data_IF_329154198540
#
_entry.id   IF_329154198540
#
_cell.length_a   1.000
_cell.length_b   1.000
_cell.length_c   1.000
_cell.angle_alpha   90.00
_cell.angle_beta   90.00
_cell.angle_gamma   90.00
#
_symmetry.space_group_name_H-M   'P 1'
#
loop_
_entity.id
_entity.type
_entity.pdbx_description
1 polymer ?
#
# COMPACT_ATOMS: atom_id res chain seq x y z
N UNK A 1 -51.00 -25.94 27.98
CA UNK A 1 -51.34 -24.61 26.76
C UNK A 1 -50.07 -24.03 26.62
N UNK A 2 -50.07 -24.23 25.04
CA UNK A 2 -49.07 -23.88 24.52
C UNK A 2 -48.28 -22.59 24.47
N UNK A 3 -47.01 -21.83 24.78
CA UNK A 3 -46.68 -20.80 24.52
C UNK A 3 -46.34 -20.41 23.25
N UNK A 4 -46.72 -19.67 22.20
CA UNK A 4 -46.26 -19.23 21.09
C UNK A 4 -45.42 -18.74 21.23
N UNK A 5 -44.09 -19.08 20.10
CA UNK A 5 -42.94 -18.39 20.14
C UNK A 5 -43.44 -17.31 18.93
N UNK A 6 -43.37 -15.92 18.87
CA UNK A 6 -43.14 -15.36 18.12
C UNK A 6 -42.12 -15.04 16.96
N UNK A 7 -42.18 -15.63 15.69
CA UNK A 7 -40.84 -14.81 14.72
C UNK A 7 -40.51 -13.88 14.27
N UNK A 8 -39.60 -12.84 14.82
CA UNK A 8 -39.89 -11.88 14.29
C UNK A 8 -38.94 -12.29 12.57
N UNK A 9 -39.25 -11.81 11.44
CA UNK A 9 -38.65 -12.02 10.28
C UNK A 9 -38.21 -10.19 9.75
N UNK A 10 -37.17 -9.94 9.76
CA UNK A 10 -36.81 -8.87 8.95
C UNK A 10 -36.90 -8.75 7.32
N UNK A 11 -38.03 -7.97 7.22
CA UNK A 11 -37.94 -7.44 6.19
C UNK A 11 -37.31 -6.64 5.18
N UNK A 12 -36.51 -7.27 4.02
CA UNK A 12 -35.65 -6.41 2.91
C UNK A 12 -36.75 -5.83 2.25
N UNK A 13 -36.60 -4.22 2.15
CA UNK A 13 -36.81 -3.06 1.58
C UNK A 13 -35.88 -3.07 0.21
N UNK A 14 -36.36 -3.91 -1.12
CA UNK A 14 -35.35 -3.80 -2.19
C UNK A 14 -36.17 -2.20 -2.83
N UNK A 15 -35.35 -1.12 -2.73
CA UNK A 15 -35.52 0.24 -3.55
C UNK A 15 -34.50 -0.05 -4.67
N UNK A 16 -35.77 -0.65 -5.39
CA UNK A 16 -35.28 -1.06 -7.26
C UNK A 16 -35.16 0.59 -8.14
N UNK A 17 -33.74 1.00 -8.27
CA UNK A 17 -34.00 2.39 -9.25
C UNK A 17 -34.59 2.14 -10.63
N UNK A 18 -35.19 3.07 -10.96
CA UNK A 18 -35.33 3.23 -12.18
C UNK A 18 -34.96 4.84 -12.67
N UNK A 19 -33.89 5.27 -13.87
CA UNK A 19 -33.95 6.19 -14.56
C UNK A 19 -34.91 6.56 -15.51
N UNK A 20 -35.52 7.53 -14.72
CA UNK A 20 -36.95 7.84 -16.09
C UNK A 20 -36.84 9.47 -16.62
N UNK A 21 -35.94 8.80 -18.56
CA UNK A 21 -36.05 9.96 -19.50
C UNK A 21 -36.89 10.86 -19.57
N UNK A 22 -37.23 12.04 -19.95
CA UNK A 22 -37.57 13.37 -20.80
C UNK A 22 -37.77 14.53 -19.95
N UNK A 23 -37.41 15.44 -20.51
CA UNK A 23 -37.42 16.03 -22.48
C UNK A 23 -37.85 17.05 -22.63
N UNK A 24 -37.25 17.71 -23.44
CA UNK A 24 -36.62 19.37 -24.34
C UNK A 24 -37.62 20.15 -23.81
N UNK A 25 -36.88 21.07 -23.83
CA UNK A 25 -37.53 22.67 -23.18
C UNK A 25 -36.35 23.82 -23.47
N UNK A 26 -36.64 24.86 -24.62
CA UNK A 26 -36.49 25.61 -24.80
C UNK A 26 -35.94 26.66 -23.98
N UNK A 27 -34.71 27.30 -23.73
CA UNK A 27 -34.79 28.30 -22.84
C UNK A 27 -33.43 29.45 -22.73
N UNK A 28 -33.18 30.60 -23.76
CA UNK A 28 -32.16 31.36 -23.89
C UNK A 28 -31.77 32.14 -22.47
N UNK A 29 -30.54 31.83 -22.25
CA UNK A 29 -30.24 32.49 -20.88
C UNK A 29 -29.28 32.51 -20.24
N UNK A 30 -28.03 33.93 -20.26
CA UNK A 30 -26.60 33.69 -19.77
C UNK A 30 -26.26 33.51 -18.58
N UNK A 31 -25.03 33.35 -18.30
CA UNK A 31 -23.94 33.18 -17.32
C UNK A 31 -23.51 31.72 -16.53
N UNK A 32 -22.34 31.51 -16.79
CA UNK A 32 -21.86 30.85 -15.50
C UNK A 32 -21.11 29.65 -15.39
N UNK A 33 -20.00 29.32 -14.82
CA UNK A 33 -19.04 28.60 -14.25
C UNK A 33 -20.12 27.23 -13.91
N UNK A 34 -18.86 26.29 -13.91
CA UNK A 34 -18.65 25.22 -12.87
C UNK A 34 -18.37 23.41 -12.96
N UNK A 35 -17.16 23.25 -13.66
CA UNK A 35 -16.28 21.92 -13.22
C UNK A 35 -16.64 21.36 -11.75
N UNK A 36 -17.53 20.23 -11.82
CA UNK A 36 -17.37 18.72 -10.50
C UNK A 36 -17.98 17.71 -10.99
N UNK A 37 -17.59 16.67 -11.73
CA UNK A 37 -18.41 15.92 -11.32
C UNK A 37 -17.33 14.31 -10.45
N UNK A 38 -16.20 14.74 -10.29
CA UNK A 38 -15.39 13.83 -9.81
C UNK A 38 -15.47 13.57 -7.96
N UNK A 39 -15.97 14.47 -7.22
CA UNK A 39 -16.27 14.55 -5.77
C UNK A 39 -17.02 13.50 -5.27
N UNK A 40 -18.20 13.43 -5.60
CA UNK A 40 -19.61 12.37 -5.12
C UNK A 40 -18.84 10.89 -4.94
N UNK A 41 -17.92 10.28 -6.09
CA UNK A 41 -17.12 8.75 -5.99
C UNK A 41 -16.19 8.58 -5.03
N UNK A 42 -15.12 9.98 -4.83
CA UNK A 42 -13.92 9.71 -3.77
C UNK A 42 -14.63 9.57 -2.61
N UNK A 43 -15.79 10.47 -2.02
CA UNK A 43 -16.59 10.40 -0.90
C UNK A 43 -17.31 9.01 -0.16
N UNK A 44 -17.27 8.77 -1.36
CA UNK A 44 -18.05 7.08 -1.30
C UNK A 44 -17.22 5.80 -1.01
N UNK A 45 -15.99 6.27 -1.31
CA UNK A 45 -15.08 5.18 -1.58
C UNK A 45 -14.01 5.49 -0.46
N UNK A 46 -14.32 6.96 0.37
CA UNK A 46 -13.09 7.38 1.70
C UNK A 46 -14.24 6.76 3.03
N UNK A 47 -15.54 7.03 2.70
CA UNK A 47 -16.80 6.52 3.78
C UNK A 47 -16.68 5.00 3.47
N UNK A 48 -16.51 4.26 2.65
CA UNK A 48 -16.48 2.97 2.51
C UNK A 48 -15.07 2.47 3.32
N UNK A 49 -13.93 3.16 2.77
CA UNK A 49 -12.78 2.65 3.73
C UNK A 49 -12.89 3.00 4.93
N UNK A 50 -13.78 3.37 5.47
CA UNK A 50 -13.41 4.07 6.67
C UNK A 50 -14.35 3.20 7.73
N UNK A 51 -15.36 2.46 7.03
CA UNK A 51 -16.26 1.42 7.74
C UNK A 51 -15.12 0.31 7.35
N UNK A 52 -14.43 -0.32 6.52
CA UNK A 52 -14.09 -1.14 6.31
C UNK A 52 -12.77 -1.48 7.63
N UNK A 53 -12.46 0.27 7.65
CA UNK A 53 -11.20 0.16 8.78
C UNK A 53 -11.24 -0.40 10.46
N UNK A 54 -12.24 -0.65 10.83
CA UNK A 54 -13.00 -0.75 11.53
C UNK A 54 -12.73 -2.51 12.21
N UNK A 55 -12.38 -3.77 10.74
CA UNK A 55 -11.97 -5.03 10.48
C UNK A 55 -10.45 -4.92 11.23
N UNK A 56 -9.74 -4.08 10.91
CA UNK A 56 -8.54 -4.27 10.94
C UNK A 56 -7.84 -3.71 12.19
N UNK A 57 -6.72 -4.19 12.77
CA UNK A 57 -5.80 -4.26 14.03
C UNK A 57 -5.05 -2.81 13.60
N UNK A 58 -5.50 -1.66 13.52
CA UNK A 58 -4.74 -0.57 13.48
C UNK A 58 -3.55 0.02 14.85
N UNK A 59 -3.81 -0.73 16.06
CA UNK A 59 -2.74 -0.07 16.91
C UNK A 59 -1.44 -1.31 16.77
N UNK A 60 -1.15 -2.13 15.51
CA UNK A 60 0.03 -2.66 15.78
C UNK A 60 1.04 -1.69 14.70
N UNK A 61 1.85 -1.86 15.41
CA UNK A 61 3.62 -0.95 15.03
C UNK A 61 4.32 -1.95 14.17
N UNK A 62 5.38 -2.09 13.79
CA UNK A 62 6.57 -2.58 13.46
C UNK A 62 7.02 -3.00 14.32
N UNK A 63 7.78 -4.09 14.46
CA UNK A 63 8.64 -4.77 15.40
C UNK A 63 10.16 -3.97 15.50
N UNK A 64 11.09 -3.77 15.77
CA UNK A 64 12.34 -2.94 16.07
C UNK A 64 13.08 -3.69 15.38
N UNK A 65 13.76 -3.08 14.35
CA UNK A 65 14.50 -3.40 13.02
C UNK A 65 16.33 -3.83 13.75
N UNK A 66 16.64 -5.59 13.96
CA UNK A 66 18.07 -5.36 14.04
C UNK A 66 18.62 -4.38 13.66
N UNK A 67 20.34 -4.73 14.37
CA UNK A 67 21.03 -4.19 13.57
C UNK A 67 21.75 -4.64 12.46
N UNK A 68 22.47 -3.55 11.68
CA UNK A 68 23.24 -4.53 10.63
C UNK A 68 24.80 -4.90 10.84
N UNK A 69 24.72 -6.34 11.10
CA UNK A 69 26.23 -6.89 11.51
C UNK A 69 26.95 -6.93 9.84
N UNK A 70 27.88 -6.17 9.52
CA UNK A 70 29.05 -5.93 8.57
C UNK A 70 30.38 -5.86 9.12
N UNK A 71 30.76 -6.66 8.48
CA UNK A 71 32.43 -6.91 8.98
C UNK A 71 32.96 -6.34 8.20
N UNK A 72 32.83 -5.84 7.07
CA UNK A 72 33.79 -4.65 6.04
C UNK A 72 32.72 -3.89 4.92
N UNK A 73 33.04 -2.83 5.39
CA UNK A 73 32.06 -1.70 4.59
C UNK A 73 32.50 -2.06 3.12
N UNK A 74 31.17 -1.48 2.43
CA UNK A 74 32.03 -1.52 0.35
C UNK A 74 32.85 -0.29 0.35
N UNK A 75 33.64 -0.64 -0.74
CA UNK A 75 34.16 0.82 -0.78
C UNK A 75 33.30 2.15 -1.49
N UNK A 76 33.87 3.31 -0.70
CA UNK A 76 33.10 4.45 -0.15
C UNK A 76 31.50 4.49 0.19
N UNK A 77 31.52 3.65 0.65
CA UNK A 77 30.40 4.27 2.02
C UNK A 77 30.61 3.83 3.36
N UNK A 78 30.35 4.92 4.33
CA UNK A 78 30.31 5.03 5.37
C UNK A 78 29.22 4.56 6.81
N UNK A 79 30.09 4.32 7.76
CA UNK A 79 28.61 3.42 8.54
C UNK A 79 27.49 4.39 8.80
N UNK A 80 27.70 6.05 8.32
CA UNK A 80 26.83 7.03 8.34
C UNK A 80 25.80 6.87 7.03
N UNK A 81 26.39 6.55 6.28
CA UNK A 81 25.24 5.93 4.98
C UNK A 81 24.87 4.42 5.35
N UNK A 82 24.51 3.46 6.15
CA UNK A 82 23.93 2.12 6.90
C UNK A 82 22.79 2.94 7.48
N UNK A 83 23.50 4.23 8.92
CA UNK A 83 22.61 4.22 9.53
C UNK A 83 21.56 5.50 8.48
N UNK A 84 21.44 5.93 7.60
CA UNK A 84 20.62 6.89 6.76
C UNK A 84 20.10 5.74 6.19
N UNK A 85 19.95 4.36 5.66
CA UNK A 85 19.56 3.49 5.16
C UNK A 85 18.36 2.81 5.81
N UNK A 86 19.14 2.49 7.36
CA UNK A 86 18.11 1.78 8.30
C UNK A 86 16.98 2.76 8.54
N UNK A 87 17.37 3.80 8.81
CA UNK A 87 15.84 4.84 9.25
C UNK A 87 15.11 5.36 7.63
N UNK A 88 16.20 5.04 6.47
CA UNK A 88 14.62 4.98 5.30
C UNK A 88 14.02 3.58 5.14
N UNK A 89 14.45 3.11 5.20
CA UNK A 89 14.10 1.68 5.21
C UNK A 89 12.95 1.54 6.30
N UNK A 90 13.06 1.98 7.86
CA UNK A 90 12.24 1.86 8.85
C UNK A 90 11.00 3.20 8.04
N UNK A 91 11.41 3.93 8.40
CA UNK A 91 10.45 4.72 7.98
C UNK A 91 9.55 4.61 6.57
N UNK A 92 10.27 3.59 5.71
CA UNK A 92 9.69 3.60 3.99
C UNK A 92 8.66 2.18 5.02
N UNK A 93 8.88 1.44 5.15
CA UNK A 93 8.22 0.31 5.85
C UNK A 93 7.08 0.44 6.54
N UNK A 94 7.25 1.91 7.59
CA UNK A 94 5.91 2.48 8.61
C UNK A 94 5.29 2.92 7.97
N UNK A 95 5.38 3.37 6.52
CA UNK A 95 4.39 4.59 5.49
C UNK A 95 3.68 2.84 4.71
N UNK A 96 4.58 2.16 4.03
CA UNK A 96 3.42 0.99 3.50
C UNK A 96 2.63 0.38 4.40
N UNK A 97 2.64 0.09 5.80
CA UNK A 97 1.75 0.03 7.24
C UNK A 97 0.38 0.64 6.83
N UNK A 98 1.15 2.03 6.90
CA UNK A 98 -0.22 3.00 7.22
C UNK A 98 -0.98 3.27 6.12
N UNK A 99 -0.64 3.35 4.94
CA UNK A 99 -1.10 2.83 3.80
C UNK A 99 -2.06 1.80 3.60
N UNK A 100 -1.64 0.06 4.39
CA UNK A 100 -2.27 -0.72 4.35
C UNK A 100 -3.57 -0.59 5.23
N UNK A 101 -3.30 -0.44 6.37
CA UNK A 101 -4.56 0.53 7.66
C UNK A 101 -5.22 1.08 6.93
N UNK A 102 -5.26 1.98 6.06
CA UNK A 102 -6.09 3.56 5.19
C UNK A 102 -6.63 1.91 4.37
N UNK A 103 -6.28 1.22 3.99
CA UNK A 103 -6.90 0.57 2.66
C UNK A 103 -6.43 1.40 1.37
N UNK A 104 -5.13 1.77 1.25
CA UNK A 104 -5.07 3.21 0.01
C UNK A 104 -4.22 2.56 -0.48
N UNK A 105 -4.12 0.63 -1.09
CA UNK A 105 -3.75 0.11 -1.79
C UNK A 105 -2.79 0.47 -2.72
N UNK A 106 -3.39 1.26 -3.54
CA UNK A 106 -2.85 2.04 -4.81
C UNK A 106 -1.53 3.04 -4.94
N UNK A 107 -1.74 3.81 -3.46
CA UNK A 107 -0.20 4.37 -2.69
C UNK A 107 1.16 3.79 -2.86
N UNK A 108 0.86 2.38 -2.56
CA UNK A 108 2.22 1.34 -2.36
C UNK A 108 3.29 1.48 -3.49
N UNK A 109 2.45 1.17 -4.73
CA UNK A 109 3.38 1.03 -6.02
C UNK A 109 3.86 2.69 -5.49
N UNK A 110 3.88 3.63 -5.39
CA UNK A 110 4.16 4.69 -5.25
C UNK A 110 5.27 5.00 -4.30
N UNK A 111 5.23 4.29 -2.99
CA UNK A 111 6.13 4.69 -2.12
C UNK A 111 7.18 3.16 -2.66
N UNK A 112 7.13 2.59 -3.04
CA UNK A 112 8.20 1.65 -3.71
C UNK A 112 9.12 2.24 -4.73
N UNK A 113 8.39 3.21 -5.77
CA UNK A 113 8.97 3.86 -6.96
C UNK A 113 9.72 4.90 -6.29
N UNK A 114 9.32 5.94 -5.41
CA UNK A 114 9.95 6.74 -4.25
C UNK A 114 11.31 6.42 -3.95
N UNK A 115 11.07 5.53 -2.64
CA UNK A 115 12.05 4.33 -2.36
C UNK A 115 13.59 4.23 -3.23
N UNK A 116 12.81 3.31 -4.54
CA UNK A 116 13.98 3.16 -5.30
C UNK A 116 14.65 4.04 -6.56
N UNK A 117 13.81 5.42 -6.26
CA UNK A 117 13.98 6.42 -6.72
C UNK A 117 14.02 6.02 -8.46
N UNK A 118 12.61 4.48 -8.91
CA UNK A 118 12.64 4.71 -9.83
C UNK A 118 11.75 5.74 -10.52
N UNK A 119 12.18 6.18 -11.64
CA UNK A 119 11.17 7.55 -12.69
C UNK A 119 10.95 6.73 -13.36
N UNK A 120 9.32 6.20 -14.17
CA UNK A 120 9.59 5.89 -15.95
C UNK A 120 9.64 6.88 -16.11
N UNK A 121 10.66 6.84 -17.63
CA UNK A 121 10.79 7.64 -18.37
C UNK A 121 9.81 8.01 -19.05
N UNK A 122 8.99 9.23 -19.10
CA UNK A 122 8.33 9.96 -20.35
C UNK A 122 8.33 11.32 -19.37
N UNK A 123 8.00 12.20 -20.72
CA UNK A 123 8.00 13.85 -20.13
C UNK A 123 6.98 13.98 -19.77
N UNK A 124 6.71 15.64 -19.28
CA UNK A 124 5.58 16.17 -18.81
C UNK A 124 4.39 15.71 -18.53
N UNK A 125 3.87 15.50 -17.13
CA UNK A 125 2.48 16.30 -16.88
C UNK A 125 2.74 16.62 -15.00
N UNK A 126 2.72 18.10 -15.12
CA UNK A 126 1.81 18.66 -13.93
C UNK A 126 2.04 18.59 -12.41
N UNK A 127 2.57 17.41 -11.90
CA UNK A 127 1.80 16.67 -10.66
C UNK A 127 3.02 17.17 -9.99
N UNK A 128 4.36 17.49 -10.30
CA UNK A 128 5.52 17.16 -10.24
C UNK A 128 6.27 17.94 -8.71
N UNK A 129 5.72 18.97 -8.18
CA UNK A 129 6.60 19.81 -7.03
C UNK A 129 6.23 19.31 -5.34
N UNK A 130 5.56 18.04 -5.07
CA UNK A 130 5.52 17.53 -4.11
C UNK A 130 6.14 15.92 -4.13
N UNK A 131 6.34 15.47 -4.85
CA UNK A 131 7.16 14.60 -5.36
C UNK A 131 8.37 14.81 -5.40
N UNK A 132 8.80 15.79 -6.10
CA UNK A 132 10.06 16.03 -6.16
C UNK A 132 10.78 16.84 -4.91
N UNK A 133 10.15 16.96 -4.09
CA UNK A 133 10.95 17.49 -2.46
C UNK A 133 10.73 16.36 -1.57
N UNK A 134 9.99 15.28 -1.64
CA UNK A 134 10.26 14.15 -0.93
C UNK A 134 11.74 13.34 -1.45
N UNK A 135 11.54 13.42 -2.98
CA UNK A 135 12.93 12.82 -3.69
C UNK A 135 13.97 13.30 -3.24
N UNK A 136 14.06 14.45 -3.29
CA UNK A 136 15.22 15.77 -2.97
C UNK A 136 15.82 15.42 -1.50
N UNK A 137 14.96 15.43 -0.36
CA UNK A 137 15.04 14.83 0.74
C UNK A 137 15.50 13.35 1.15
N UNK A 138 15.07 12.61 0.42
CA UNK A 138 15.66 11.05 0.34
C UNK A 138 16.87 10.69 -0.40
N UNK A 139 17.16 11.55 -1.37
CA UNK A 139 18.24 11.90 -2.16
C UNK A 139 19.38 12.41 -1.49
N UNK A 140 19.42 13.85 -0.26
CA UNK A 140 20.00 14.13 0.20
C UNK A 140 20.37 13.34 1.54
N UNK A 141 19.82 12.67 2.08
CA UNK A 141 20.42 11.63 3.12
C UNK A 141 21.12 10.46 2.90
N UNK A 142 20.55 9.94 1.57
CA UNK A 142 21.30 8.49 0.96
C UNK A 142 21.29 8.68 -0.82
N UNK A 143 22.54 9.01 -0.93
CA UNK A 143 22.64 8.79 -3.05
C UNK A 143 22.27 8.08 -3.21
N UNK A 144 21.60 7.97 -4.46
CA UNK A 144 20.98 6.54 -5.48
C UNK A 144 22.10 5.55 -5.47
N UNK A 145 23.35 5.99 -6.07
CA UNK A 145 24.66 5.41 -6.34
C UNK A 145 25.10 4.41 -4.66
N UNK A 146 24.99 5.52 -3.80
CA UNK A 146 25.16 4.31 -2.52
C UNK A 146 24.28 3.53 -2.39
N UNK A 147 23.15 3.76 -1.95
CA UNK A 147 22.03 2.91 -2.39
C UNK A 147 21.92 1.85 -2.97
N UNK A 148 22.50 1.68 -3.98
CA UNK A 148 22.72 0.78 -5.21
C UNK A 148 23.87 -0.42 -4.98
N UNK A 149 25.29 0.43 -4.04
CA UNK A 149 26.37 -0.29 -3.90
C UNK A 149 26.08 -0.74 -2.00
N UNK A 150 24.86 0.23 -1.66
CA UNK A 150 24.84 -1.01 -0.26
C UNK A 150 23.94 -2.27 -0.17
N UNK A 151 23.20 -2.05 -1.52
CA UNK A 151 21.87 -3.27 -1.98
C UNK A 151 23.15 -4.44 -2.40
N UNK A 152 24.68 -4.36 -3.14
CA UNK A 152 24.96 -5.39 -3.41
C UNK A 152 25.70 -6.23 -1.66
N UNK A 153 26.01 -5.82 -0.95
CA UNK A 153 26.46 -6.63 0.32
C UNK A 153 25.58 -7.18 0.82
N UNK A 154 26.14 -8.86 1.18
CA UNK A 154 25.28 -9.58 1.92
C UNK A 154 24.28 -9.05 2.80
N UNK A 155 25.24 -8.69 4.31
CA UNK A 155 24.49 -8.18 5.36
C UNK A 155 23.20 -7.21 5.34
N UNK A 156 23.55 -6.26 4.36
CA UNK A 156 22.51 -4.86 3.44
C UNK A 156 21.41 -6.05 2.93
N UNK A 157 21.45 -7.00 2.10
CA UNK A 157 20.61 -7.92 1.49
C UNK A 157 20.16 -8.58 2.85
N UNK A 158 20.58 -9.15 3.38
CA UNK A 158 20.37 -10.13 4.31
C UNK A 158 19.48 -9.25 5.29
N UNK A 159 19.34 -8.02 5.85
CA UNK A 159 19.31 -7.31 6.88
C UNK A 159 17.95 -7.00 6.43
N UNK A 160 17.82 -6.26 5.43
CA UNK A 160 16.38 -5.67 4.47
C UNK A 160 15.27 -6.51 4.30
N UNK A 161 16.13 -8.27 4.08
CA UNK A 161 14.69 -9.22 4.08
C UNK A 161 14.06 -9.43 4.97
N UNK A 162 15.05 -8.81 6.46
CA UNK A 162 14.60 -9.73 7.43
C UNK A 162 13.85 -8.17 7.75
N UNK A 163 13.64 -7.63 7.65
CA UNK A 163 12.83 -5.95 8.06
C UNK A 163 11.62 -6.23 6.87
N UNK A 164 12.31 -6.69 5.64
CA UNK A 164 10.80 -7.20 4.94
C UNK A 164 9.68 -8.33 5.53
N UNK A 165 10.42 -9.43 5.87
CA UNK A 165 9.92 -10.51 6.67
C UNK A 165 9.00 -9.93 7.66
N UNK A 166 9.57 -8.74 8.59
CA UNK A 166 8.62 -8.31 10.08
C UNK A 166 7.72 -6.97 9.26
N UNK A 167 8.02 -6.53 8.41
CA UNK A 167 6.31 -5.58 7.72
C UNK A 167 5.72 -6.73 7.19
N UNK A 168 6.06 -7.47 6.60
CA UNK A 168 5.23 -8.33 5.73
C UNK A 168 4.26 -9.56 6.77
N UNK A 169 4.93 -9.67 7.84
CA UNK A 169 4.48 -10.69 8.45
C UNK A 169 2.99 -9.35 9.31
N UNK A 170 3.56 -8.07 10.37
CA UNK A 170 3.09 -7.05 10.64
C UNK A 170 1.52 -7.20 9.79
N UNK A 171 1.50 -6.97 8.56
CA UNK A 171 0.15 -6.44 7.02
C UNK A 171 -0.12 -7.84 7.05
N UNK A 172 0.31 -9.08 7.47
CA UNK A 172 -0.97 -10.44 7.81
C UNK A 172 -1.52 -10.26 8.97
N UNK A 173 -1.32 -9.97 10.23
CA UNK A 173 -2.08 -9.64 11.34
C UNK A 173 -2.93 -8.90 11.35
N UNK A 174 -2.25 -7.49 10.57
CA UNK A 174 -3.19 -6.11 10.83
C UNK A 174 -4.41 -6.68 9.72
N UNK A 175 -4.09 -7.51 8.31
CA UNK A 175 -5.38 -7.52 6.91
C UNK A 175 -5.91 -8.97 7.50
N UNK A 176 -5.62 -9.68 8.19
CA UNK A 176 -6.68 -10.60 9.04
C UNK A 176 -6.46 -10.38 10.91
N UNK A 177 -7.43 -9.60 10.92
CA UNK A 177 -8.49 -9.60 11.96
C UNK A 177 -9.11 -10.56 12.55
N UNK A 178 -9.55 -10.56 13.68
CA UNK A 178 -9.75 -11.85 14.50
C UNK A 178 -11.38 -13.02 13.79
N UNK A 179 -11.22 -13.88 13.49
CA UNK A 179 -11.95 -15.02 12.55
C UNK A 179 -13.52 -14.96 13.02
N UNK A 180 -13.79 -14.30 13.64
CA UNK A 180 -14.73 -14.35 14.75
C UNK A 180 -16.06 -13.44 14.05
N UNK A 181 -15.28 -12.47 12.80
CA UNK A 181 -16.73 -11.50 12.02
C UNK A 181 -16.08 -11.93 10.65
N UNK A 182 -17.76 -11.93 10.46
CA UNK A 182 -18.32 -11.70 8.97
C UNK A 182 -17.04 -10.55 8.07
N UNK A 183 -16.59 -10.95 7.26
CA UNK A 183 -15.84 -10.21 6.25
C UNK A 183 -16.50 -9.57 5.33
N UNK A 184 -16.46 -8.43 5.12
CA UNK A 184 -17.51 -7.77 3.91
C UNK A 184 -16.66 -8.55 2.77
N UNK A 185 -17.35 -8.98 1.61
CA UNK A 185 -17.23 -9.15 0.49
C UNK A 185 -16.08 -8.31 -0.47
N UNK A 186 -16.25 -6.92 -0.22
CA UNK A 186 -16.03 -6.03 -0.98
C UNK A 186 -14.44 -6.11 -0.43
N UNK A 187 -14.14 -5.36 0.73
CA UNK A 187 -12.77 -5.59 1.79
C UNK A 187 -11.62 -7.16 1.28
N UNK A 188 -12.41 -7.89 1.43
CA UNK A 188 -12.01 -9.10 0.60
C UNK A 188 -11.50 -8.96 -0.87
N UNK A 189 -12.19 -8.85 -1.65
CA UNK A 189 -11.74 -8.56 -2.86
C UNK A 189 -10.82 -7.30 -3.03
N UNK A 190 -10.59 -6.48 -2.30
CA UNK A 190 -9.92 -5.44 -2.38
C UNK A 190 -8.53 -6.16 -1.90
N UNK A 191 -8.18 -6.79 -0.78
CA UNK A 191 -7.33 -7.61 -0.51
C UNK A 191 -6.77 -8.66 -1.30
N UNK A 192 -7.35 -9.32 -2.26
CA UNK A 192 -7.17 -10.04 -3.08
C UNK A 192 -6.51 -9.83 -4.43
N UNK A 193 -6.60 -8.32 -4.47
CA UNK A 193 -6.53 -7.18 -5.50
C UNK A 193 -5.22 -6.68 -4.95
N UNK A 194 -5.02 -6.64 -4.05
CA UNK A 194 -3.49 -6.15 -3.62
C UNK A 194 -3.00 -7.40 -3.71
N UNK A 195 -2.67 -8.71 -3.19
CA UNK A 195 -2.05 -9.39 -3.27
C UNK A 195 -1.70 -9.78 -4.75
N UNK A 196 -2.55 -9.96 -5.49
CA UNK A 196 -2.49 -9.70 -6.94
C UNK A 196 -1.29 -9.18 -8.21
N UNK A 197 -1.44 -7.94 -7.25
CA UNK A 197 -0.92 -6.71 -8.29
C UNK A 197 0.78 -6.00 -7.18
N UNK A 198 0.71 -7.13 -5.81
CA UNK A 198 1.92 -6.28 -5.14
C UNK A 198 3.30 -7.10 -5.74
N UNK A 199 3.52 -7.88 -6.51
CA UNK A 199 4.57 -8.64 -6.89
C UNK A 199 4.91 -7.69 -8.36
N UNK A 200 4.00 -7.58 -9.41
CA UNK A 200 3.92 -6.54 -10.26
C UNK A 200 4.83 -5.16 -9.91
N UNK A 201 3.87 -4.17 -9.34
CA UNK A 201 4.44 -3.37 -8.66
C UNK A 201 5.99 -3.37 -7.96
N UNK A 202 6.37 -4.40 -6.75
CA UNK A 202 7.25 -4.74 -6.56
C UNK A 202 8.60 -4.53 -7.96
N UNK A 203 8.28 -5.80 -8.93
CA UNK A 203 9.41 -5.70 -9.76
C UNK A 203 9.54 -4.63 -10.25
N UNK A 204 8.25 -3.91 -10.85
CA UNK A 204 8.72 -2.44 -11.60
C UNK A 204 9.37 -1.66 -10.88
N UNK A 205 9.08 -1.46 -9.70
CA UNK A 205 9.89 -0.49 -8.79
C UNK A 205 11.06 -0.47 -8.84
N UNK A 206 11.29 -1.72 -8.53
CA UNK A 206 13.02 -2.47 -8.60
C UNK A 206 13.70 -2.43 -10.18
N UNK A 207 13.21 -2.21 -10.89
CA UNK A 207 13.52 -2.41 -12.34
C UNK A 207 14.84 -1.83 -12.52
N UNK A 208 16.00 -1.22 -11.68
CA UNK A 208 17.39 -0.21 -12.45
C UNK A 208 18.36 -1.04 -10.52
N UNK A 209 17.66 -2.02 -10.00
CA UNK A 209 18.21 -2.31 -8.93
C UNK A 209 18.94 -3.57 -8.98
N UNK A 210 19.70 -4.30 -8.17
CA UNK A 210 20.36 -5.08 -8.68
C UNK A 210 19.62 -6.81 -8.72
N UNK A 211 19.70 -7.53 -9.77
CA UNK A 211 18.70 -8.32 -9.86
C UNK A 211 18.54 -9.72 -8.85
N UNK A 212 19.74 -10.06 -7.93
CA UNK A 212 19.82 -11.02 -6.41
C UNK A 212 18.86 -9.62 -5.84
N UNK A 213 18.62 -8.86 -5.48
CA UNK A 213 17.96 -8.19 -4.54
C UNK A 213 16.30 -8.23 -5.09
N UNK A 214 16.06 -8.04 -6.59
CA UNK A 214 14.53 -8.01 -6.43
C UNK A 214 14.18 -10.01 -6.58
N UNK A 215 15.43 -10.48 -7.06
CA UNK A 215 14.64 -12.28 -6.92
C UNK A 215 14.65 -12.37 -5.62
N UNK A 216 15.67 -12.20 -4.42
CA UNK A 216 15.19 -12.40 -3.47
C UNK A 216 13.99 -11.81 -2.63
N UNK A 217 13.62 -10.18 -2.52
CA UNK A 217 12.70 -9.96 -2.49
C UNK A 217 11.05 -10.66 -2.85
N UNK A 218 11.14 -10.86 -4.14
CA UNK A 218 10.07 -11.70 -4.54
C UNK A 218 10.09 -12.95 -4.49
N UNK A 219 11.02 -13.47 -4.15
CA UNK A 219 10.87 -14.75 -3.88
C UNK A 219 10.28 -14.96 -2.01
N UNK A 220 10.79 -14.20 -1.35
CA UNK A 220 10.16 -14.35 0.19
C UNK A 220 8.56 -14.19 -0.02
N UNK A 221 8.56 -12.53 -0.80
CA UNK A 221 7.11 -12.54 -0.89
C UNK A 221 6.22 -13.52 -1.35
N UNK A 222 6.64 -14.27 -2.50
CA UNK A 222 5.52 -15.38 -2.88
C UNK A 222 5.49 -16.59 -1.57
N UNK A 223 6.75 -16.28 -0.58
CA UNK A 223 5.95 -17.31 -0.23
C UNK A 223 5.29 -17.07 1.22
N UNK A 224 5.37 -16.01 1.67
CA UNK A 224 5.04 -15.05 2.87
C UNK A 224 3.23 -15.20 2.70
N UNK A 225 3.88 -13.92 1.91
CA UNK A 225 1.76 -12.89 1.94
C UNK A 225 0.98 -14.02 0.81
N UNK A 226 1.77 -14.73 -0.12
CA UNK A 226 1.03 -15.15 -1.11
C UNK A 226 0.12 -16.82 -0.23
N UNK A 227 0.67 -16.91 -0.11
CA UNK A 227 0.75 -18.33 0.57
C UNK A 227 -0.93 -17.99 1.61
N UNK A 228 -0.15 -17.07 2.91
CA UNK A 228 -1.52 -16.45 3.79
C UNK A 228 -2.74 -15.43 3.05
N UNK A 229 -2.90 -15.14 2.41
CA UNK A 229 -3.59 -14.48 1.60
C UNK A 229 -4.66 -15.77 1.11
N UNK A 230 -4.17 -16.86 0.02
CA UNK A 230 -5.14 -17.44 -0.65
C UNK A 230 -5.41 -18.48 0.48
N UNK A 231 -4.82 -19.10 1.63
CA UNK A 231 -5.69 -19.39 2.32
C UNK A 231 -6.90 -18.74 3.07
N UNK A 232 -7.39 -17.88 3.42
CA UNK A 232 -7.74 -17.11 4.32
C UNK A 232 -9.08 -16.25 3.19
N UNK A 233 -8.55 -15.90 1.88
CA UNK A 233 -9.86 -15.57 1.36
C UNK A 233 -9.57 -15.99 -0.01
#
# INVERSE_FOLDING_TARGET
MQYMAMRQQPMQQKQRYKPMQKVDGVADGFTGSGQQTGTSVEQTVIAQSQHHQQFLDASRALPEFGEVEISSLPDGTTFEDIKSLQSLYREHCEAILDVVVNLQFSLIEKLWQTFWRYSPSTPADGTTITESSNLSEIESRLPKAKLITLCKHESILKWMCNCDHGMYQALVEILIPDVLRPIPSALTQAIRNFAKSLEGWLSNAMNNIPQRMIQTKVGFYIFTLSFVFRKLF
#
